data_IF_142591941917
#
_entry.id   IF_142591941917
#
_cell.length_a   1.000
_cell.length_b   1.000
_cell.length_c   1.000
_cell.angle_alpha   90.00
_cell.angle_beta   90.00
_cell.angle_gamma   90.00
#
_symmetry.space_group_name_H-M   'P 1'
#
loop_
_entity.id
_entity.type
_entity.pdbx_description
1 polymer ?
#
# COMPACT_ATOMS: atom_id res chain seq x y z
N UNK A 1 8.07 -3.15 4.35
CA UNK A 1 6.89 -3.81 4.83
C UNK A 1 6.56 -3.24 6.28
N UNK A 2 7.34 -2.35 7.05
CA UNK A 2 6.60 -2.34 8.60
C UNK A 2 5.76 -1.61 8.87
N UNK A 3 5.33 -0.86 7.84
CA UNK A 3 4.07 0.32 8.21
C UNK A 3 2.72 -0.78 7.72
N UNK A 4 3.04 -1.57 6.12
CA UNK A 4 1.83 -2.70 6.28
C UNK A 4 1.44 -3.22 7.69
N UNK A 5 2.58 -3.95 8.17
CA UNK A 5 2.45 -4.99 9.02
C UNK A 5 1.90 -4.08 10.60
N UNK A 6 1.91 -3.15 10.78
CA UNK A 6 1.63 -1.88 11.62
C UNK A 6 -0.07 -2.04 11.37
N UNK A 7 -0.40 -1.69 10.16
CA UNK A 7 -1.95 -1.63 9.95
C UNK A 7 -2.65 -2.59 9.75
N UNK A 8 -1.96 -4.04 9.77
CA UNK A 8 -2.19 -5.21 9.88
C UNK A 8 -2.48 -5.25 11.30
N UNK A 9 -1.88 -5.23 12.23
CA UNK A 9 -1.72 -5.05 14.06
C UNK A 9 -2.88 -4.05 14.42
N UNK A 10 -2.87 -2.95 14.08
CA UNK A 10 -3.95 -2.12 14.34
C UNK A 10 -5.75 -2.79 14.11
N UNK A 11 -5.64 -2.97 13.35
CA UNK A 11 -6.76 -4.07 12.35
C UNK A 11 -7.28 -4.81 12.82
N UNK A 12 -6.31 -5.76 13.54
CA UNK A 12 -6.60 -7.00 14.59
C UNK A 12 -7.14 -6.18 16.26
N UNK A 13 -6.55 -4.84 16.20
CA UNK A 13 -7.18 -4.56 17.81
C UNK A 13 -7.95 -3.85 17.37
N UNK A 14 -8.60 -3.32 16.64
CA UNK A 14 -9.92 -2.94 16.04
C UNK A 14 -10.87 -4.17 16.24
N UNK A 15 -10.92 -5.33 15.40
CA UNK A 15 -11.26 -5.95 15.81
C UNK A 15 -11.98 -6.70 17.36
N UNK A 16 -11.02 -6.20 18.51
CA UNK A 16 -11.01 -6.15 19.84
C UNK A 16 -11.79 -5.72 20.27
N UNK A 17 -12.45 -4.58 19.91
CA UNK A 17 -13.60 -3.81 20.36
C UNK A 17 -14.70 -3.86 20.29
N UNK A 18 -15.53 -3.47 21.62
CA UNK A 18 -16.97 -4.09 21.74
C UNK A 18 -17.86 -4.04 20.70
N UNK A 19 -17.84 -2.93 19.84
CA UNK A 19 -18.51 -3.45 18.92
C UNK A 19 -18.31 -4.44 17.62
N UNK A 20 -17.11 -4.31 17.59
CA UNK A 20 -17.23 -5.52 16.80
C UNK A 20 -16.97 -6.86 16.94
N UNK A 21 -17.44 -6.92 18.51
CA UNK A 21 -17.43 -8.36 19.41
C UNK A 21 -18.61 -8.76 19.57
N UNK A 22 -19.58 -7.47 19.23
CA UNK A 22 -20.88 -7.47 19.38
C UNK A 22 -21.67 -7.95 18.49
N UNK A 23 -20.87 -7.53 17.11
CA UNK A 23 -21.65 -8.18 15.45
C UNK A 23 -20.91 -9.27 15.62
N UNK A 24 -20.37 -10.09 16.18
CA UNK A 24 -19.47 -11.64 16.08
C UNK A 24 -18.75 -11.62 15.06
N UNK A 25 -17.40 -10.41 15.08
CA UNK A 25 -16.40 -10.22 14.01
C UNK A 25 -15.10 -10.70 14.37
N UNK A 26 -14.85 -11.58 14.10
CA UNK A 26 -13.56 -12.68 15.14
C UNK A 26 -12.19 -12.20 13.54
N UNK A 27 -10.76 -12.47 14.44
CA UNK A 27 -10.30 -12.66 12.97
C UNK A 27 -9.73 -14.22 12.66
N UNK A 28 -9.75 -14.14 11.56
CA UNK A 28 -9.25 -15.48 10.27
C UNK A 28 -8.43 -15.42 9.66
N UNK A 29 -7.72 -16.59 9.65
CA UNK A 29 -6.76 -17.24 8.25
C UNK A 29 -7.26 -16.94 7.15
N UNK A 30 -6.70 -16.35 5.82
CA UNK A 30 -7.53 -17.21 4.71
C UNK A 30 -6.96 -18.46 4.42
N UNK A 31 -7.45 -19.23 3.59
CA UNK A 31 -6.36 -20.31 3.08
C UNK A 31 -5.46 -20.58 2.10
N UNK A 32 -4.80 -19.73 2.33
CA UNK A 32 -3.45 -19.72 1.64
C UNK A 32 -2.39 -20.54 1.86
N UNK A 33 -1.75 -21.44 1.11
CA UNK A 33 -0.57 -22.64 1.49
C UNK A 33 0.44 -21.67 1.76
N UNK A 34 0.78 -20.63 1.14
CA UNK A 34 2.43 -20.08 1.55
C UNK A 34 2.43 -19.38 3.25
N UNK A 35 1.26 -19.51 3.75
CA UNK A 35 2.05 -19.29 5.11
C UNK A 35 1.52 -20.20 6.78
N UNK A 36 0.78 -21.03 5.66
CA UNK A 36 0.59 -22.48 6.89
C UNK A 36 1.55 -23.17 7.61
N UNK A 37 2.81 -22.37 7.16
CA UNK A 37 3.82 -23.05 7.89
C UNK A 37 4.16 -21.81 9.18
N UNK A 38 3.36 -20.58 9.13
CA UNK A 38 3.40 -19.38 10.01
C UNK A 38 2.39 -19.25 10.94
N UNK A 39 3.12 -19.23 12.18
CA UNK A 39 2.29 -18.47 13.50
C UNK A 39 1.35 -17.98 13.23
N UNK A 40 -0.41 -18.34 13.41
CA UNK A 40 -0.59 -16.93 13.59
C UNK A 40 -0.83 -16.07 14.16
N UNK A 41 -1.19 -14.53 13.80
CA UNK A 41 -0.86 -13.10 13.67
C UNK A 41 0.57 -12.66 14.29
N UNK A 42 1.46 -13.50 13.67
CA UNK A 42 2.95 -13.24 13.89
C UNK A 42 3.64 -12.45 12.44
N UNK A 43 4.23 -11.82 12.65
CA UNK A 43 5.04 -10.52 12.05
C UNK A 43 5.37 -11.65 10.68
N UNK A 44 5.89 -12.56 10.51
CA UNK A 44 5.86 -13.35 9.41
C UNK A 44 5.05 -14.01 8.51
N UNK A 45 3.63 -14.05 9.61
CA UNK A 45 2.47 -14.65 9.12
C UNK A 45 2.08 -13.11 8.11
N UNK A 46 2.25 -12.30 8.86
CA UNK A 46 1.44 -10.72 8.24
C UNK A 46 2.36 -10.67 7.04
N UNK A 47 3.58 -10.52 7.14
CA UNK A 47 4.38 -10.43 6.39
C UNK A 47 4.01 -11.27 4.37
N UNK A 48 3.63 -12.64 4.83
CA UNK A 48 3.78 -13.28 4.06
C UNK A 48 2.38 -12.57 3.38
N UNK A 49 1.24 -12.61 4.45
CA UNK A 49 -0.04 -12.36 3.40
C UNK A 49 0.24 -11.26 2.17
N UNK A 50 0.98 -10.15 3.13
CA UNK A 50 1.05 -9.38 2.71
C UNK A 50 1.63 -9.26 0.80
N UNK A 51 2.76 -10.10 0.73
CA UNK A 51 3.28 -10.54 -0.16
C UNK A 51 2.56 -11.13 -1.56
N UNK A 52 0.98 -12.29 -0.73
CA UNK A 52 0.47 -13.07 -1.93
C UNK A 52 -0.45 -12.36 -2.32
N UNK A 53 -0.83 -11.44 -1.37
CA UNK A 53 -2.78 -10.94 -1.16
C UNK A 53 -2.11 -9.55 -1.94
N UNK A 54 -1.22 -8.29 -1.83
CA UNK A 54 -1.30 -7.01 -2.42
C UNK A 54 -1.86 -7.05 -3.55
N UNK A 55 -2.80 -6.27 -3.77
CA UNK A 55 -3.06 -5.72 -4.94
C UNK A 55 -3.01 -4.37 -5.29
N UNK A 56 -3.92 -4.20 -6.60
CA UNK A 56 -3.52 -2.09 -7.02
C UNK A 56 -5.14 -1.65 -6.44
N UNK A 57 -5.21 -0.51 -6.05
CA UNK A 57 -6.48 -0.22 -5.60
C UNK A 57 -6.86 0.68 -7.29
N UNK A 58 -6.46 -0.08 -8.23
CA UNK A 58 -6.30 0.91 -9.03
C UNK A 58 -6.62 2.49 -9.41
N UNK A 59 -5.24 3.00 -8.10
CA UNK A 59 -5.07 4.19 -8.14
C UNK A 59 -3.45 4.35 -8.85
N UNK A 60 -2.92 3.75 -9.60
CA UNK A 60 -1.41 4.46 -10.35
C UNK A 60 -1.69 5.83 -10.80
N UNK A 61 -0.51 6.16 -9.99
CA UNK A 61 -0.61 7.86 -10.29
C UNK A 61 1.15 8.33 -10.44
N UNK A 62 1.71 9.40 -10.11
CA UNK A 62 2.71 9.82 -10.28
C UNK A 62 3.75 9.33 -11.91
N UNK A 63 3.20 8.90 -12.83
CA UNK A 63 3.95 8.87 -14.15
C UNK A 63 4.85 9.68 -15.03
N UNK A 64 3.89 10.97 -15.11
CA UNK A 64 4.56 12.53 -14.56
C UNK A 64 5.06 12.95 -13.96
N UNK A 65 5.43 12.86 -12.46
CA UNK A 65 5.55 13.39 -11.60
C UNK A 65 5.90 14.82 -11.74
N UNK A 66 5.25 15.63 -10.78
CA UNK A 66 5.34 17.07 -10.97
C UNK A 66 6.17 17.67 -10.09
N UNK A 67 7.20 18.97 -10.21
CA UNK A 67 8.26 19.04 -9.21
C UNK A 67 8.77 20.55 -9.58
N UNK A 68 9.62 21.30 -8.94
CA UNK A 68 10.27 22.55 -9.37
C UNK A 68 11.23 21.93 -10.05
N UNK A 69 11.66 23.38 -11.02
CA UNK A 69 12.69 23.36 -12.44
C UNK A 69 14.08 22.55 -11.96
N UNK A 70 14.72 22.64 -10.69
CA UNK A 70 15.78 22.37 -10.20
C UNK A 70 15.25 20.76 -10.04
N UNK A 71 14.54 20.62 -10.13
CA UNK A 71 14.14 18.94 -9.74
C UNK A 71 14.31 17.91 -11.02
N UNK A 72 15.30 17.81 -11.29
CA UNK A 72 15.85 16.94 -12.40
C UNK A 72 14.86 15.63 -12.18
N UNK A 73 14.52 14.35 -11.35
CA UNK A 73 13.32 13.76 -11.39
C UNK A 73 11.80 14.26 -11.96
N UNK A 74 11.36 15.31 -12.18
CA UNK A 74 10.13 15.49 -12.64
C UNK A 74 10.15 15.76 -13.62
N UNK A 75 8.80 15.40 -14.44
CA UNK A 75 8.24 15.62 -15.64
C UNK A 75 7.84 17.02 -15.90
N UNK A 76 6.79 17.28 -15.42
CA UNK A 76 6.21 18.71 -15.32
C UNK A 76 6.31 19.70 -14.54
N UNK A 77 6.26 20.89 -14.38
CA UNK A 77 6.36 22.43 -13.71
C UNK A 77 5.14 22.48 -13.33
N UNK A 78 4.97 23.46 -12.13
CA UNK A 78 3.86 24.53 -11.97
C UNK A 78 3.13 24.92 -12.65
N UNK A 79 4.16 25.38 -14.00
CA UNK A 79 3.34 26.43 -15.30
C UNK A 79 3.52 25.72 -16.28
N UNK A 80 3.37 24.42 -16.70
CA UNK A 80 3.51 24.02 -18.02
C UNK A 80 1.73 23.93 -17.81
N UNK A 81 0.71 24.36 -18.44
CA UNK A 81 -0.73 24.22 -19.05
C UNK A 81 -0.32 24.63 -20.44
N UNK A 82 -0.40 23.40 -21.49
CA UNK A 82 -0.71 23.43 -22.85
C UNK A 82 0.48 23.44 -23.43
N UNK A 83 1.89 23.53 -23.17
CA UNK A 83 2.75 23.32 -24.65
C UNK A 83 3.72 21.91 -24.61
N UNK A 84 3.55 20.94 -24.68
CA UNK A 84 4.10 19.85 -24.95
C UNK A 84 5.62 19.87 -25.41
N UNK A 85 6.21 21.28 -25.03
CA UNK A 85 7.26 21.43 -25.79
C UNK A 85 8.29 21.75 -24.62
N UNK A 86 8.15 21.64 -23.16
CA UNK A 86 9.27 21.59 -22.42
C UNK A 86 9.82 20.90 -21.06
N UNK A 87 9.75 19.72 -21.68
CA UNK A 87 10.31 18.08 -20.99
C UNK A 87 10.32 16.98 -21.64
N UNK A 88 10.88 16.92 -23.16
CA UNK A 88 11.54 16.16 -23.71
C UNK A 88 12.85 16.25 -24.19
N UNK A 89 13.85 16.52 -22.72
CA UNK A 89 15.02 16.25 -22.35
C UNK A 89 15.59 15.46 -22.01
N UNK A 90 15.43 13.89 -22.32
CA UNK A 90 16.40 13.00 -21.75
C UNK A 90 16.14 11.00 -22.47
N UNK A 91 15.54 11.67 -23.30
CA UNK A 91 15.55 10.11 -24.22
C UNK A 91 16.23 10.73 -25.65
#
# INVERSE_FOLDING_TARGET
>A
MGKSIEVLKRTNDLLDTKPFKEIGAAKEAMNIAAYKHTVFLSDKFHKCIIQQSAVTAYHPTSTCRMGPKSDQNSVVDHRTYGTWANRKTNL
#
